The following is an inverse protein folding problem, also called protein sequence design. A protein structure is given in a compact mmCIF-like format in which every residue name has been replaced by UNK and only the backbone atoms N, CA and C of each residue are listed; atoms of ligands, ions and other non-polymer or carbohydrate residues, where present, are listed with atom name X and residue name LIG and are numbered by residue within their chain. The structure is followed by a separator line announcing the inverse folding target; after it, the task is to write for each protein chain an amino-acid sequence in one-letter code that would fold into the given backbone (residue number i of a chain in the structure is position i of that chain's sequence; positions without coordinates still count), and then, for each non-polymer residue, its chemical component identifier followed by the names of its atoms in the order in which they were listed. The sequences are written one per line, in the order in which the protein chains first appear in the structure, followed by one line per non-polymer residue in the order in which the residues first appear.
data_IF_236060574060
#
_entry.id   IF_236060574060
#
_cell.length_a   1.000
_cell.length_b   1.000
_cell.length_c   1.000
_cell.angle_alpha   90.00
_cell.angle_beta   90.00
_cell.angle_gamma   90.00
#
_symmetry.space_group_name_H-M   'P 1'
#
loop_
_entity.id
_entity.type
_entity.pdbx_description
1 polymer ?
#
# COMPACT_ATOMS: atom_id res chain seq x y z
N UNK A 1 31.65 62.75 19.70
CA UNK A 1 30.92 61.48 20.44
C UNK A 1 30.30 61.10 19.03
N UNK A 2 30.97 60.01 18.47
CA UNK A 2 30.00 58.62 17.74
C UNK A 2 29.63 59.38 16.58
N UNK A 3 29.74 59.34 15.03
CA UNK A 3 29.53 57.93 14.41
C UNK A 3 30.30 57.75 13.23
N UNK A 4 30.63 56.50 13.22
CA UNK A 4 31.30 55.89 12.23
C UNK A 4 30.91 54.54 12.19
N UNK A 5 29.90 53.92 11.65
CA UNK A 5 29.60 52.61 11.26
C UNK A 5 29.74 52.06 10.10
N UNK A 6 31.17 52.32 10.33
CA UNK A 6 31.41 50.81 8.51
C UNK A 6 30.87 49.83 8.59
N UNK A 7 29.84 49.00 8.03
CA UNK A 7 29.50 48.09 7.17
C UNK A 7 30.88 47.19 6.72
N UNK A 8 31.37 46.56 7.26
CA UNK A 8 32.14 45.33 7.06
C UNK A 8 31.73 44.07 6.82
N UNK A 9 31.53 43.36 5.64
CA UNK A 9 31.39 41.68 5.75
C UNK A 9 32.19 41.65 6.31
N UNK A 10 31.63 40.39 7.09
CA UNK A 10 32.54 39.42 7.94
C UNK A 10 32.95 38.03 6.33
N UNK A 11 34.33 38.08 6.21
CA UNK A 11 34.63 36.91 5.54
C UNK A 11 34.55 36.10 5.60
N UNK A 12 33.55 35.21 4.53
CA UNK A 12 33.00 33.53 4.83
C UNK A 12 34.32 33.05 4.66
N UNK A 13 35.32 32.17 6.15
CA UNK A 13 35.41 30.97 5.94
C UNK A 13 34.86 29.56 5.07
N UNK A 14 35.09 29.12 4.03
CA UNK A 14 35.25 28.14 3.07
C UNK A 14 34.65 26.98 4.11
N UNK A 15 35.51 26.97 5.44
CA UNK A 15 35.65 25.70 6.27
C UNK A 15 34.65 25.89 6.96
N UNK A 16 33.88 26.97 7.51
CA UNK A 16 32.77 27.28 8.22
C UNK A 16 31.50 26.68 7.97
N UNK A 17 31.46 26.42 6.43
CA UNK A 17 30.07 26.06 5.89
C UNK A 17 30.09 24.77 5.29
N UNK A 18 31.33 24.27 5.58
CA UNK A 18 31.73 22.69 5.37
C UNK A 18 31.02 21.93 6.72
N UNK A 19 31.24 22.37 7.91
CA UNK A 19 31.00 21.97 9.05
C UNK A 19 29.31 21.69 9.07
N UNK A 20 28.90 22.76 9.03
CA UNK A 20 27.50 22.88 9.09
C UNK A 20 26.84 22.13 8.13
N UNK A 21 27.33 21.88 7.17
CA UNK A 21 26.56 21.19 5.98
C UNK A 21 27.03 19.53 6.36
N UNK A 22 27.70 19.35 7.14
CA UNK A 22 28.36 17.83 7.26
C UNK A 22 27.31 17.71 8.32
N UNK A 23 27.27 18.68 9.67
CA UNK A 23 26.55 18.44 11.09
C UNK A 23 24.88 18.53 10.49
N UNK A 24 24.48 19.02 9.59
CA UNK A 24 22.90 19.34 8.83
C UNK A 24 22.82 17.79 8.38
N UNK A 25 23.49 17.49 7.50
CA UNK A 25 23.67 15.66 6.81
C UNK A 25 23.51 14.74 7.87
N UNK A 26 24.66 14.74 9.08
CA UNK A 26 24.37 13.60 9.88
C UNK A 26 22.98 14.04 10.85
N UNK A 27 22.66 14.52 11.07
CA UNK A 27 21.50 15.50 11.70
C UNK A 27 20.20 14.86 10.97
N UNK A 28 20.29 15.14 10.11
CA UNK A 28 18.86 14.56 9.02
C UNK A 28 19.18 12.74 8.70
N UNK A 29 20.26 12.29 8.63
CA UNK A 29 20.34 10.92 8.72
C UNK A 29 20.18 10.10 10.08
N UNK A 30 20.36 10.73 11.14
CA UNK A 30 19.77 10.36 12.60
C UNK A 30 18.66 10.28 13.11
N UNK A 31 17.99 11.64 12.08
CA UNK A 31 16.33 11.58 12.09
C UNK A 31 15.85 10.59 11.45
N UNK A 32 16.10 10.57 10.07
CA UNK A 32 16.08 9.13 9.35
C UNK A 32 16.18 7.76 9.72
N UNK A 33 16.97 7.53 10.50
CA UNK A 33 17.36 6.49 11.48
C UNK A 33 16.02 6.27 12.63
N UNK A 34 15.63 7.41 13.50
CA UNK A 34 14.74 7.43 14.63
C UNK A 34 13.60 6.97 14.10
N UNK A 35 13.02 7.79 12.59
CA UNK A 35 12.14 7.75 11.73
C UNK A 35 11.24 6.36 11.54
N UNK A 36 12.71 5.65 11.00
CA UNK A 36 12.25 4.28 10.17
C UNK A 36 11.45 3.12 10.65
N UNK A 37 11.61 3.01 12.30
CA UNK A 37 10.22 2.36 12.65
C UNK A 37 8.91 2.53 12.74
N UNK A 38 8.57 3.75 12.58
CA UNK A 38 7.40 4.51 11.81
C UNK A 38 7.06 5.39 10.81
N UNK A 39 8.06 4.50 9.48
CA UNK A 39 7.85 5.03 8.31
C UNK A 39 6.41 4.23 7.38
N UNK A 40 6.33 3.39 8.24
CA UNK A 40 4.76 2.56 7.68
C UNK A 40 3.75 3.51 8.02
N UNK A 41 4.00 3.77 9.58
CA UNK A 41 2.57 5.05 9.85
C UNK A 41 2.48 6.27 8.88
N UNK A 42 3.71 6.79 8.80
CA UNK A 42 4.10 7.72 8.46
C UNK A 42 3.47 8.16 6.67
N UNK A 43 3.90 6.80 6.11
CA UNK A 43 3.06 6.85 4.58
C UNK A 43 2.12 6.30 4.17
N UNK A 44 1.26 5.43 5.32
CA UNK A 44 -0.34 4.94 5.21
C UNK A 44 -0.98 6.70 5.83
N UNK A 45 -0.66 7.77 6.85
CA UNK A 45 -0.99 8.74 6.93
C UNK A 45 -1.21 9.85 5.97
N UNK A 46 -0.12 9.51 4.99
CA UNK A 46 -0.29 10.79 4.05
C UNK A 46 -1.44 10.14 2.88
N UNK A 47 -1.35 8.70 2.41
CA UNK A 47 -2.16 7.84 1.95
C UNK A 47 -3.43 8.48 2.09
N UNK A 48 -3.64 8.12 3.47
CA UNK A 48 -4.95 8.43 3.69
C UNK A 48 -5.27 9.99 3.70
N UNK A 49 -4.61 10.79 3.73
CA UNK A 49 -4.77 12.27 3.79
C UNK A 49 -5.08 11.92 2.21
N UNK A 50 -4.48 11.76 1.41
CA UNK A 50 -5.13 12.03 0.20
C UNK A 50 -6.40 11.54 -0.26
N UNK A 51 -7.02 10.41 -0.01
CA UNK A 51 -8.40 10.00 -0.26
C UNK A 51 -9.52 10.31 1.00
N UNK A 52 -8.73 11.20 1.63
CA UNK A 52 -9.46 12.30 2.68
C UNK A 52 -10.26 13.29 2.16
N UNK A 53 -9.15 13.80 1.52
CA UNK A 53 -8.94 15.23 0.71
C UNK A 53 -10.59 15.34 -0.10
N UNK A 54 -11.40 14.67 -0.40
CA UNK A 54 -12.51 14.56 -1.54
C UNK A 54 -13.98 14.33 -0.09
N UNK A 55 -13.13 13.69 0.59
CA UNK A 55 -14.60 13.97 2.27
C UNK A 55 -14.27 15.45 2.76
N UNK A 56 -13.08 16.04 2.89
CA UNK A 56 -12.96 17.19 4.11
C UNK A 56 -13.14 18.30 3.06
N UNK A 57 -13.18 18.23 1.81
CA UNK A 57 -13.96 19.45 0.94
C UNK A 57 -15.11 19.55 0.66
N UNK A 58 -15.65 18.62 1.26
CA UNK A 58 -17.38 18.61 1.06
C UNK A 58 -17.78 19.81 2.56
N UNK A 59 -16.94 19.98 3.15
CA UNK A 59 -16.83 20.55 4.46
C UNK A 59 -16.59 21.53 4.25
N UNK A 60 -16.77 22.70 3.34
CA UNK A 60 -16.32 24.17 2.85
C UNK A 60 -16.33 25.01 4.28
N UNK A 61 -17.46 24.72 4.88
CA UNK A 61 -17.73 26.05 5.93
C UNK A 61 -16.84 25.60 7.36
N UNK A 62 -15.60 24.82 7.52
CA UNK A 62 -14.47 24.62 8.30
C UNK A 62 -13.67 23.20 8.42
N UNK A 63 -12.66 24.22 7.91
CA UNK A 63 -11.19 23.25 7.99
C UNK A 63 -11.45 21.92 8.77
N UNK A 64 -11.62 22.33 10.23
CA UNK A 64 -11.30 21.17 11.03
C UNK A 64 -12.80 20.69 11.53
N UNK A 65 -13.78 20.62 11.20
CA UNK A 65 -14.74 19.56 11.17
C UNK A 65 -14.58 18.68 9.56
N UNK A 66 -14.14 19.46 8.52
CA UNK A 66 -13.62 18.74 7.12
C UNK A 66 -12.89 17.52 7.68
N UNK A 67 -11.84 17.97 8.36
CA UNK A 67 -10.93 17.16 8.90
C UNK A 67 -11.05 16.34 9.85
N UNK A 68 -11.51 16.24 10.57
CA UNK A 68 -12.30 15.20 11.52
C UNK A 68 -12.95 14.00 10.80
N UNK A 69 -13.90 14.61 9.95
CA UNK A 69 -14.91 13.74 9.74
C UNK A 69 -14.38 12.76 8.46
N UNK A 70 -13.52 13.54 7.73
CA UNK A 70 -12.61 12.61 6.97
C UNK A 70 -11.83 11.48 7.65
N UNK A 71 -10.95 12.03 8.94
CA UNK A 71 -10.45 10.91 9.91
C UNK A 71 -11.62 9.88 10.27
N UNK A 72 -12.50 10.19 10.91
CA UNK A 72 -13.56 9.44 11.17
C UNK A 72 -14.09 8.05 10.52
N UNK A 73 -13.98 9.17 8.81
CA UNK A 73 -15.39 8.63 7.69
C UNK A 73 -14.36 6.89 7.51
N UNK A 74 -12.73 7.22 7.94
CA UNK A 74 -11.51 6.58 7.59
C UNK A 74 -10.93 5.36 8.15
N UNK A 75 -11.01 5.81 9.67
CA UNK A 75 -10.51 5.23 10.55
C UNK A 75 -11.71 4.21 11.22
N UNK A 76 -12.93 4.55 11.02
CA UNK A 76 -14.06 3.53 11.24
C UNK A 76 -14.08 2.68 10.56
N UNK A 77 -14.36 2.63 9.38
CA UNK A 77 -14.56 1.29 8.60
C UNK A 77 -13.10 0.80 8.46
N UNK A 78 -11.97 1.33 8.47
CA UNK A 78 -10.80 0.52 8.44
C UNK A 78 -10.36 -0.19 9.67
N UNK A 79 -10.78 0.46 10.82
CA UNK A 79 -10.44 -0.46 12.32
C UNK A 79 -11.25 -2.22 11.99
N UNK A 80 -12.55 -1.59 12.12
CA UNK A 80 -13.33 -2.98 11.39
C UNK A 80 -13.36 -3.64 10.97
N UNK A 81 -12.91 -2.90 9.70
CA UNK A 81 -12.50 -4.44 8.59
C UNK A 81 -11.19 -4.91 8.95
N UNK A 82 -10.02 -4.32 9.73
CA UNK A 82 -8.69 -4.63 10.01
C UNK A 82 -8.96 -5.82 11.52
N UNK A 83 -9.62 -5.26 12.01
CA UNK A 83 -10.58 -6.13 13.62
C UNK A 83 -10.86 -7.60 12.68
N UNK A 84 -11.90 -7.77 12.07
CA UNK A 84 -12.56 -8.54 11.18
C UNK A 84 -11.60 -9.25 9.84
N UNK A 85 -10.39 -9.09 9.71
CA UNK A 85 -9.88 -9.51 8.93
C UNK A 85 -8.72 -10.40 10.05
N UNK A 86 -8.31 -9.66 10.79
CA UNK A 86 -7.31 -10.40 12.17
C UNK A 86 -7.85 -11.43 12.72
N UNK A 87 -9.15 -11.93 13.22
CA UNK A 87 -9.97 -12.89 13.46
C UNK A 87 -10.10 -13.94 12.66
N UNK A 88 -10.37 -13.11 11.41
CA UNK A 88 -10.65 -14.36 10.14
C UNK A 88 -9.59 -15.00 10.32
N UNK A 89 -8.06 -13.89 9.63
CA UNK A 89 -6.85 -14.48 9.20
C UNK A 89 -6.62 -15.58 10.49
N UNK A 90 -6.81 -15.91 11.72
CA UNK A 90 -6.61 -16.41 12.64
C UNK A 90 -7.04 -17.99 12.21
N UNK A 91 -8.34 -17.87 12.31
CA UNK A 91 -9.27 -18.96 11.48
C UNK A 91 -8.79 -19.42 10.94
N UNK A 92 -8.81 -18.66 9.54
CA UNK A 92 -8.29 -19.66 8.35
C UNK A 92 -6.87 -20.27 8.51
N UNK A 93 -5.64 -20.08 9.30
CA UNK A 93 -4.39 -20.56 9.83
C UNK A 93 -5.01 -22.00 10.11
N UNK A 94 -5.45 -21.75 11.23
CA UNK A 94 -5.91 -22.69 12.01
C UNK A 94 -6.56 -24.26 11.28
N UNK A 95 -6.91 -23.36 10.44
CA UNK A 95 -7.94 -24.38 9.29
C UNK A 95 -6.92 -25.25 8.24
N UNK A 96 -6.28 -24.07 7.79
CA UNK A 96 -4.79 -24.84 6.84
C UNK A 96 -3.93 -25.48 7.72
N UNK A 97 -3.60 -25.38 8.87
CA UNK A 97 -2.82 -26.49 9.85
C UNK A 97 -3.94 -27.80 10.19
N UNK A 98 -5.18 -27.47 10.22
CA UNK A 98 -5.98 -28.82 10.20
C UNK A 98 -6.21 -29.92 9.16
N UNK A 99 -5.82 -29.28 7.94
CA UNK A 99 -6.42 -29.93 6.59
C UNK A 99 -4.73 -30.29 5.79
N UNK A 100 -4.01 -29.92 6.61
CA UNK A 100 -2.50 -30.09 5.49
C UNK A 100 -2.36 -31.40 4.69
N UNK A 101 -2.26 -32.45 5.42
CA UNK A 101 -2.74 -33.29 4.33
C UNK A 101 -3.44 -33.98 3.51
N UNK A 102 -4.79 -33.69 3.80
CA UNK A 102 -5.47 -33.06 2.37
C UNK A 102 -5.11 -32.54 1.32
N UNK A 103 -4.45 -30.75 1.70
CA UNK A 103 -4.16 -29.65 0.23
C UNK A 103 -3.06 -30.56 -0.01
N UNK A 104 -2.16 -31.27 0.54
CA UNK A 104 -0.62 -31.30 -0.18
C UNK A 104 -1.67 -32.47 -1.12
N UNK A 105 -2.45 -34.07 -0.74
CA UNK A 105 -2.96 -35.08 -1.71
C UNK A 105 -3.61 -34.34 -2.77
N UNK A 106 -4.15 -33.37 -2.81
CA UNK A 106 -4.92 -32.45 -4.05
C UNK A 106 -3.91 -32.10 -5.24
N UNK A 107 -2.97 -31.49 -4.50
CA UNK A 107 -2.08 -30.95 -5.31
C UNK A 107 -1.11 -31.89 -5.97
N UNK A 108 -1.51 -32.86 -5.14
CA UNK A 108 -0.25 -33.90 -5.83
C UNK A 108 -0.95 -34.36 -7.33
N UNK A 109 -2.48 -34.96 -6.31
CA UNK A 109 -3.05 -35.76 -7.43
C UNK A 109 -3.04 -34.71 -8.90
N UNK A 110 -3.39 -33.37 -8.74
CA UNK A 110 -3.18 -32.17 -9.57
C UNK A 110 -1.92 -32.50 -10.84
N UNK A 111 -0.79 -32.37 -9.69
CA UNK A 111 0.49 -32.25 -10.50
C UNK A 111 0.62 -33.57 -11.64
N UNK A 112 -0.18 -35.37 -10.96
CA UNK A 112 -0.20 -36.73 -11.70
C UNK A 112 -1.06 -36.06 -12.53
N UNK A 113 -1.99 -35.44 -12.54
CA UNK A 113 -3.50 -35.12 -14.11
C UNK A 113 -2.60 -34.32 -15.17
N UNK A 114 -1.60 -33.50 -14.81
CA UNK A 114 -0.71 -32.54 -15.50
C UNK A 114 0.26 -33.40 -16.44
N UNK A 115 0.17 -35.25 -16.08
CA UNK A 115 1.42 -35.83 -16.94
C UNK A 115 2.69 -35.00 -16.92
N UNK A 116 3.52 -34.96 -16.40
CA UNK A 116 4.93 -34.21 -15.84
C UNK A 116 5.60 -35.48 -15.89
N UNK A 117 6.71 -35.75 -16.65
CA UNK A 117 7.62 -36.54 -16.18
C UNK A 117 8.16 -37.07 -15.26
N UNK A 118 8.00 -38.39 -14.58
CA UNK A 118 8.40 -38.64 -13.59
C UNK A 118 9.68 -37.93 -12.71
N UNK A 119 10.68 -38.32 -13.46
CA UNK A 119 11.54 -37.77 -13.36
C UNK A 119 11.93 -36.12 -12.51
N UNK A 120 11.12 -35.28 -13.04
CA UNK A 120 10.78 -33.49 -12.66
C UNK A 120 9.78 -33.79 -11.64
N UNK A 121 9.01 -35.04 -11.28
CA UNK A 121 7.93 -34.83 -9.86
C UNK A 121 8.38 -34.93 -8.96
N UNK A 122 9.43 -36.05 -8.63
CA UNK A 122 9.74 -36.01 -7.53
C UNK A 122 10.77 -35.23 -6.92
N UNK A 123 11.54 -34.48 -7.89
CA UNK A 123 11.84 -33.14 -7.25
C UNK A 123 11.30 -32.06 -7.02
N UNK A 124 9.93 -31.46 -7.90
CA UNK A 124 9.25 -30.46 -7.86
C UNK A 124 8.01 -31.28 -6.37
N UNK A 125 8.30 -32.39 -6.13
CA UNK A 125 7.12 -32.58 -5.04
C UNK A 125 8.22 -32.64 -3.55
N UNK A 126 9.36 -33.02 -3.60
CA UNK A 126 9.88 -32.98 -2.30
C UNK A 126 10.28 -31.27 -2.53
N UNK A 127 10.62 -30.62 -3.29
CA UNK A 127 10.95 -28.72 -2.84
C UNK A 127 9.69 -28.47 -2.43
N UNK A 128 8.45 -28.74 -3.29
CA UNK A 128 6.84 -27.98 -2.64
C UNK A 128 7.11 -28.58 -1.35
N UNK A 129 6.99 -29.89 -0.87
CA UNK A 129 6.71 -30.21 1.02
C UNK A 129 7.65 -29.27 1.41
N UNK A 130 8.81 -29.33 0.92
CA UNK A 130 10.20 -28.83 1.71
C UNK A 130 9.54 -27.29 1.92
N UNK A 131 8.96 -26.26 0.96
CA UNK A 131 9.19 -24.88 0.56
C UNK A 131 7.38 -25.15 1.20
N UNK A 132 6.49 -26.02 1.56
CA UNK A 132 5.51 -25.70 2.38
C UNK A 132 5.87 -26.05 3.41
N UNK A 133 6.41 -27.13 4.17
CA UNK A 133 6.75 -27.29 5.53
C UNK A 133 7.63 -26.05 6.15
N UNK A 134 8.82 -25.11 5.19
CA UNK A 134 9.30 -24.36 5.37
C UNK A 134 8.59 -23.18 5.96
N UNK A 135 7.26 -22.87 4.79
CA UNK A 135 6.23 -21.58 4.91
C UNK A 135 5.88 -21.86 6.21
N UNK A 136 5.25 -23.28 6.46
CA UNK A 136 4.31 -23.59 7.61
C UNK A 136 5.03 -23.59 8.95
N UNK A 137 6.09 -24.02 8.72
CA UNK A 137 7.13 -24.00 10.48
C UNK A 137 8.08 -22.41 10.17
N UNK A 138 7.40 -21.85 9.54
CA UNK A 138 7.90 -20.01 9.56
C UNK A 138 6.87 -19.47 10.07
N UNK A 139 5.51 -19.74 9.53
CA UNK A 139 4.45 -19.22 10.12
C UNK A 139 3.85 -19.97 11.24
N UNK A 140 4.53 -21.15 12.20
CA UNK A 140 4.18 -22.10 13.15
C UNK A 140 5.13 -21.68 14.25
N UNK A 141 6.50 -21.31 13.80
CA UNK A 141 7.19 -20.92 14.48
C UNK A 141 7.83 -19.41 14.85
N UNK A 142 6.98 -18.94 14.53
CA UNK A 142 6.56 -17.06 14.80
C UNK A 142 6.51 -17.46 16.70
N UNK A 143 7.21 -16.95 16.79
CA UNK A 143 6.87 -17.25 19.31
C UNK A 143 6.09 -16.46 18.95
N UNK A 144 4.83 -16.32 19.59
CA UNK A 144 3.41 -15.91 19.92
C UNK A 144 4.23 -14.17 20.34
N UNK A 145 5.08 -14.02 21.25
CA UNK A 145 5.89 -13.17 21.68
C UNK A 145 6.58 -12.06 20.97
N UNK A 146 7.14 -12.74 19.23
CA UNK A 146 6.97 -11.70 18.26
C UNK A 146 5.95 -11.23 17.39
N UNK A 147 4.74 -12.56 17.54
CA UNK A 147 3.59 -11.86 16.90
C UNK A 147 2.96 -10.54 17.52
N UNK A 148 2.85 -10.66 18.77
CA UNK A 148 2.37 -9.94 19.89
C UNK A 148 3.27 -7.84 19.27
N UNK A 149 4.70 -8.15 19.21
CA UNK A 149 5.32 -7.11 19.21
C UNK A 149 5.08 -6.63 18.04
N UNK A 150 4.71 -7.40 16.95
CA UNK A 150 4.32 -6.85 15.50
C UNK A 150 3.14 -6.59 15.60
N UNK A 151 1.93 -7.07 15.76
CA UNK A 151 0.95 -6.22 16.27
C UNK A 151 0.51 -5.20 16.60
N UNK A 152 1.86 -4.80 18.24
CA UNK A 152 1.57 -3.98 18.77
C UNK A 152 2.23 -2.36 17.89
N UNK A 153 3.28 -2.81 17.75
CA UNK A 153 4.35 -1.87 16.33
C UNK A 153 3.07 -1.63 15.54
N UNK A 154 2.13 -2.47 14.39
CA UNK A 154 1.57 -2.45 13.23
C UNK A 154 -0.09 -0.97 14.27
N UNK A 155 -0.52 -1.35 15.55
CA UNK A 155 -1.32 -0.65 15.80
C UNK A 155 -0.94 0.89 16.56
N UNK A 156 0.47 0.97 16.80
CA UNK A 156 1.01 2.29 16.70
C UNK A 156 1.25 3.27 15.78
N UNK A 157 1.87 2.19 14.24
CA UNK A 157 1.92 3.16 13.03
C UNK A 157 0.39 3.16 12.70
N UNK A 158 -0.61 2.40 12.98
CA UNK A 158 -1.97 2.91 12.69
C UNK A 158 -2.29 4.28 13.24
N UNK A 159 -2.41 4.51 14.44
CA UNK A 159 -2.23 5.49 15.33
C UNK A 159 -1.34 6.68 14.60
N UNK A 160 -0.55 6.61 14.57
CA UNK A 160 0.58 7.85 13.30
C UNK A 160 -0.04 7.95 12.35
N UNK A 161 -0.49 6.99 11.38
CA UNK A 161 -1.22 7.46 10.47
C UNK A 161 -2.30 8.39 10.85
N UNK A 162 -3.33 7.91 10.97
CA UNK A 162 -4.20 8.81 12.19
C UNK A 162 -3.95 10.31 12.53
N UNK A 163 -3.26 10.45 13.33
CA UNK A 163 -2.61 11.49 13.51
C UNK A 163 -1.99 12.43 12.43
N UNK A 164 -1.07 11.53 11.48
CA UNK A 164 -0.25 12.47 10.30
C UNK A 164 -1.58 12.40 9.55
N UNK A 165 -2.49 12.03 9.20
CA UNK A 165 -3.65 12.47 8.20
C UNK A 165 -4.51 13.37 8.48
N UNK A 166 -4.62 13.36 10.16
CA UNK A 166 -5.05 14.85 10.60
C UNK A 166 -4.94 16.07 10.30
N UNK A 167 -3.69 15.72 10.74
CA UNK A 167 -2.66 16.86 10.22
C UNK A 167 -2.27 17.55 9.10
N UNK A 168 -2.48 16.50 8.06
CA UNK A 168 -2.25 16.69 6.73
C UNK A 168 -3.56 17.18 6.17
N UNK A 169 -4.64 16.90 6.24
CA UNK A 169 -5.73 17.19 5.69
C UNK A 169 -6.21 18.48 6.53
N UNK A 170 -6.04 18.96 7.86
CA UNK A 170 -5.95 20.56 8.60
C UNK A 170 -5.04 21.44 8.13
N UNK A 171 -3.79 21.10 7.84
CA UNK A 171 -2.97 22.04 7.84
C UNK A 171 -1.80 21.67 6.23
N UNK A 172 -2.92 21.10 5.77
CA UNK A 172 -1.89 20.52 4.51
C UNK A 172 -1.20 21.79 3.36
N UNK A 173 -1.97 22.76 3.46
CA UNK A 173 -1.92 23.89 2.71
C UNK A 173 -0.70 25.05 2.86
N UNK A 174 -0.62 25.00 4.24
CA UNK A 174 0.17 25.49 5.00
C UNK A 174 1.50 25.31 5.00
N UNK A 175 1.63 23.99 4.87
CA UNK A 175 2.67 22.81 4.65
C UNK A 175 3.17 22.93 3.23
N UNK A 176 2.21 23.07 2.30
CA UNK A 176 2.47 23.28 0.78
C UNK A 176 3.35 24.75 0.39
N UNK A 177 2.55 25.58 1.13
CA UNK A 177 2.79 26.77 1.14
C UNK A 177 4.18 27.02 1.77
N UNK A 178 5.17 26.55 2.78
CA UNK A 178 5.57 26.69 3.59
C UNK A 178 7.15 25.87 2.53
N UNK A 179 6.68 24.37 1.94
CA UNK A 179 7.66 23.87 0.87
C UNK A 179 7.67 24.83 -0.23
N UNK A 180 6.94 25.70 -0.54
CA UNK A 180 7.04 26.71 -1.94
C UNK A 180 8.02 27.12 -1.56
N UNK A 181 7.86 27.97 -0.44
CA UNK A 181 9.09 29.67 0.02
C UNK A 181 10.43 28.86 0.15
N UNK A 182 9.92 27.75 1.31
CA UNK A 182 11.71 27.18 1.43
C UNK A 182 12.37 27.14 0.10
N UNK A 183 11.66 26.37 -0.96
CA UNK A 183 12.39 26.24 -2.35
C UNK A 183 12.36 27.52 -3.43
N UNK A 184 11.93 28.78 -2.98
CA UNK A 184 12.11 30.20 -3.64
C UNK A 184 10.98 29.69 -4.94
N UNK A 185 10.03 28.83 -5.14
CA UNK A 185 9.71 28.97 -6.08
C UNK A 185 8.46 30.03 -6.54
N UNK A 186 8.89 30.43 -8.21
CA UNK A 186 8.15 31.88 -8.20
C UNK A 186 6.94 31.17 -8.74
N UNK A 187 5.83 32.00 -8.66
CA UNK A 187 4.72 31.71 -10.09
C UNK A 187 5.16 31.34 -11.10
N UNK A 188 4.28 30.23 -12.03
CA UNK A 188 4.36 29.88 -13.09
C UNK A 188 6.03 29.43 -13.35
N UNK A 189 7.22 28.71 -12.30
CA UNK A 189 8.21 28.57 -12.68
C UNK A 189 7.78 26.93 -13.19
N UNK A 190 8.57 25.92 -13.53
CA UNK A 190 8.77 24.62 -14.23
C UNK A 190 8.70 23.73 -13.11
N UNK A 191 8.91 23.94 -11.97
CA UNK A 191 9.06 22.99 -10.69
C UNK A 191 7.57 22.89 -9.85
N UNK A 192 6.88 24.38 -10.09
CA UNK A 192 5.12 24.83 -9.71
C UNK A 192 4.85 23.01 -10.12
N UNK A 193 4.26 23.59 -11.94
CA UNK A 193 3.94 22.53 -12.72
C UNK A 193 4.46 21.06 -12.77
N UNK A 194 5.79 21.10 -12.09
CA UNK A 194 6.11 19.59 -11.45
C UNK A 194 5.11 19.00 -10.51
N UNK A 195 5.48 20.06 -9.61
CA UNK A 195 4.80 19.75 -8.38
C UNK A 195 3.05 18.84 -8.61
N UNK A 196 2.31 20.14 -9.58
CA UNK A 196 1.08 19.91 -9.60
C UNK A 196 1.03 18.55 -10.19
N UNK A 197 1.73 18.45 -11.01
CA UNK A 197 1.74 16.46 -11.98
C UNK A 197 1.77 15.72 -11.25
N UNK A 198 3.12 15.65 -10.31
CA UNK A 198 3.11 14.64 -9.29
C UNK A 198 1.77 14.56 -7.92
N UNK A 199 0.99 15.81 -8.16
CA UNK A 199 0.18 15.87 -6.94
C UNK A 199 -1.23 14.61 -7.83
N UNK A 200 -1.18 15.24 -8.87
CA UNK A 200 -2.43 14.56 -9.73
C UNK A 200 -1.85 13.11 -9.76
N UNK A 201 -0.89 12.68 -10.08
CA UNK A 201 -0.08 11.06 -10.08
C UNK A 201 -0.51 10.65 -9.29
N UNK A 202 0.01 10.80 -7.88
CA UNK A 202 0.14 10.63 -6.40
C UNK A 202 -1.24 10.25 -6.12
N UNK A 203 -2.47 11.20 -6.23
CA UNK A 203 -3.27 11.02 -6.41
C UNK A 203 -4.38 10.08 -6.60
N UNK A 204 -4.13 9.93 -8.35
CA UNK A 204 -4.25 8.61 -9.06
C UNK A 204 -4.15 7.28 -8.71
N UNK A 205 -2.91 7.75 -8.32
CA UNK A 205 -2.43 6.18 -7.81
C UNK A 205 -3.02 5.65 -6.75
N UNK A 206 -2.76 6.58 -5.33
CA UNK A 206 -3.75 5.75 -3.96
C UNK A 206 -4.87 6.02 -4.39
N UNK A 207 -5.91 6.57 -4.84
CA UNK A 207 -7.22 6.84 -5.13
C UNK A 207 -7.82 5.57 -5.81
N UNK A 208 -6.86 5.47 -7.18
CA UNK A 208 -7.01 4.19 -7.50
C UNK A 208 -6.69 3.02 -7.20
N UNK A 209 -5.52 2.57 -5.86
CA UNK A 209 -5.53 1.67 -5.25
C UNK A 209 -6.55 1.66 -4.15
N UNK A 210 -7.41 2.41 -3.83
CA UNK A 210 -8.39 2.60 -2.48
C UNK A 210 -9.65 2.30 -2.85
N UNK A 211 -9.90 2.80 -4.04
CA UNK A 211 -11.48 2.35 -5.13
C UNK A 211 -11.45 0.58 -5.07
N UNK A 212 -10.35 0.72 -6.06
CA UNK A 212 -10.40 -1.16 -6.29
C UNK A 212 -10.89 -1.86 -5.21
N UNK A 213 -9.72 -1.71 -4.30
CA UNK A 213 -9.75 -2.35 -2.92
C UNK A 213 -11.54 -2.24 -2.48
N UNK A 214 -12.12 -1.14 -2.27
CA UNK A 214 -13.89 -0.90 -1.83
C UNK A 214 -14.43 -1.58 -2.50
N UNK A 215 -14.72 -1.80 -4.07
CA UNK A 215 -15.35 -2.32 -4.93
C UNK A 215 -14.98 -3.57 -5.11
N UNK A 216 -13.97 -4.27 -4.89
CA UNK A 216 -13.39 -5.57 -4.39
C UNK A 216 -13.95 -6.36 -3.65
N UNK A 217 -13.98 -5.29 -2.07
CA UNK A 217 -14.08 -5.92 -0.99
C UNK A 217 -15.62 -6.06 -0.70
N UNK A 218 -16.44 -5.22 -1.55
CA UNK A 218 -17.40 -5.33 -1.44
C UNK A 218 -18.40 -6.24 -2.39
N UNK A 219 -17.83 -6.33 -3.59
CA UNK A 219 -18.26 -7.39 -4.49
C UNK A 219 -17.68 -8.97 -4.49
N UNK A 220 -17.01 -8.71 -3.36
CA UNK A 220 -16.79 -10.06 -2.50
C UNK A 220 -17.62 -10.76 -1.55
N UNK A 221 -18.05 -9.42 -0.76
CA UNK A 221 -19.05 -10.02 -0.04
C UNK A 221 -20.05 -10.91 -0.63
N UNK A 222 -20.99 -10.35 -1.71
CA UNK A 222 -21.60 -11.16 -2.24
C UNK A 222 -21.27 -12.26 -2.84
N UNK A 223 -20.06 -12.86 -3.38
CA UNK A 223 -19.89 -13.71 -3.87
C UNK A 223 -19.37 -14.88 -2.91
N UNK A 224 -19.21 -13.96 -1.43
CA UNK A 224 -18.99 -15.16 -0.53
C UNK A 224 -20.64 -16.21 0.11
N UNK A 225 -21.29 -14.60 -0.02
CA UNK A 225 -22.84 -15.03 0.41
C UNK A 225 -23.43 -16.17 -0.88
N UNK A 226 -23.28 -15.87 -2.30
CA UNK A 226 -23.63 -16.50 -3.26
C UNK A 226 -23.20 -17.97 -2.87
N UNK A 227 -21.86 -18.52 -2.49
CA UNK A 227 -21.29 -19.61 -2.56
C UNK A 227 -21.29 -20.02 -1.30
N UNK A 228 -22.20 -19.47 0.27
CA UNK A 228 -22.04 -19.87 1.47
C UNK A 228 -20.76 -20.50 2.09
N UNK A 229 -20.07 -19.50 1.41
CA UNK A 229 -18.57 -19.44 2.35
C UNK A 229 -18.75 -18.90 3.91
N UNK A 230 -18.05 -19.07 4.66
CA UNK A 230 -18.14 -18.57 6.37
C UNK A 230 -17.63 -17.31 6.61
N UNK A 231 -18.99 -16.63 7.04
CA UNK A 231 -18.45 -15.63 7.72
C UNK A 231 -17.73 -14.05 6.56
N UNK A 232 -18.54 -14.39 5.51
CA UNK A 232 -18.66 -13.55 4.37
C UNK A 232 -18.22 -11.85 4.40
N UNK A 233 -18.83 -11.60 5.53
CA UNK A 233 -18.16 -10.02 5.59
C UNK A 233 -16.33 -9.93 6.23
N UNK A 234 -16.14 -10.84 6.65
CA UNK A 234 -14.74 -11.22 6.88
C UNK A 234 -13.82 -11.45 6.02
N UNK A 235 -14.30 -12.56 5.58
CA UNK A 235 -13.84 -12.87 4.13
C UNK A 235 -13.33 -11.99 3.26
N UNK A 236 -14.48 -11.09 3.42
CA UNK A 236 -14.98 -9.81 2.71
C UNK A 236 -13.59 -8.51 2.70
N UNK A 237 -13.83 -8.52 4.42
CA UNK A 237 -12.32 -7.84 5.05
C UNK A 237 -11.12 -7.47 4.38
N UNK A 238 -10.69 -8.95 4.27
CA UNK A 238 -9.44 -9.36 3.96
C UNK A 238 -9.05 -9.54 2.48
N UNK A 239 -10.10 -10.00 1.80
CA UNK A 239 -9.92 -9.26 0.38
C UNK A 239 -10.15 -7.59 -0.03
N UNK A 240 -10.81 -7.04 1.18
CA UNK A 240 -10.12 -5.41 0.97
C UNK A 240 -9.27 -4.94 1.01
N UNK A 241 -8.62 -5.84 2.67
CA UNK A 241 -7.12 -5.54 2.55
C UNK A 241 -5.75 -6.02 1.75
N UNK A 242 -6.63 -7.00 0.67
CA UNK A 242 -5.35 -7.71 0.12
C UNK A 242 -5.79 -7.19 -1.28
N UNK A 243 -6.95 -6.11 -1.41
CA UNK A 243 -6.89 -5.54 -2.47
C UNK A 243 -6.36 -4.26 -2.84
N UNK A 244 -5.97 -3.82 -1.45
CA UNK A 244 -5.02 -2.69 -1.78
C UNK A 244 -3.90 -2.88 -2.21
N UNK A 245 -3.13 -3.96 -2.33
CA UNK A 245 -2.09 -4.45 -3.19
C UNK A 245 -2.75 -5.36 -4.21
N UNK A 246 -2.08 -4.91 -5.67
CA UNK A 246 -2.00 -5.45 -6.74
C UNK A 246 -1.89 -6.95 -6.70
N UNK A 247 -2.72 -8.38 -7.04
CA UNK A 247 -2.22 -9.42 -7.35
C UNK A 247 -2.84 -10.35 -6.08
N UNK A 248 -2.83 -9.27 -4.86
CA UNK A 248 -3.15 -10.07 -3.33
C UNK A 248 -3.81 -10.49 -3.29
N UNK A 249 -5.24 -10.33 -3.85
CA UNK A 249 -6.80 -10.88 -3.35
C UNK A 249 -6.71 -12.24 -3.99
N UNK A 250 -5.85 -12.46 -4.93
CA UNK A 250 -5.41 -14.34 -5.43
C UNK A 250 -5.21 -14.89 -4.04
N UNK A 251 -4.69 -14.08 -3.16
CA UNK A 251 -3.74 -15.39 -1.83
C UNK A 251 -5.09 -15.60 -1.46
N UNK A 252 -6.38 -14.65 -1.11
CA UNK A 252 -6.94 -15.14 -0.52
C UNK A 252 -8.61 -16.08 -1.32
N UNK A 253 -8.93 -15.82 -2.43
CA UNK A 253 -9.16 -16.65 -3.36
C UNK A 253 -8.96 -17.89 -3.72
N UNK A 254 -8.19 -18.16 -4.01
CA UNK A 254 -7.68 -19.69 -4.11
C UNK A 254 -7.58 -20.35 -2.99
N UNK A 255 -7.21 -20.25 -1.94
CA UNK A 255 -7.20 -20.84 -0.64
C UNK A 255 -8.89 -21.39 -0.55
N UNK A 256 -9.91 -20.64 -0.57
CA UNK A 256 -11.25 -20.30 -0.38
C UNK A 256 -11.46 -21.50 -1.24
N UNK A 257 -11.23 -21.06 -2.43
CA UNK A 257 -11.73 -22.60 -3.60
C UNK A 257 -11.20 -23.65 -3.07
N UNK A 258 -10.16 -24.01 -2.85
CA UNK A 258 -9.42 -25.11 -2.28
C UNK A 258 -10.55 -26.02 -0.73
N UNK A 259 -10.70 -25.00 -0.49
CA UNK A 259 -11.38 -25.25 1.21
C UNK A 259 -12.98 -25.79 0.38
N UNK A 260 -13.69 -24.92 -0.90
CA UNK A 260 -14.71 -25.11 -1.13
C UNK A 260 -14.39 -26.52 -1.75
N UNK A 261 -13.49 -26.83 -2.23
CA UNK A 261 -13.36 -28.02 -3.31
C UNK A 261 -13.35 -29.38 -2.30
N UNK A 262 -12.94 -29.38 -0.75
CA UNK A 262 -12.56 -30.20 -0.02
C UNK A 262 -14.11 -30.34 0.58
N UNK A 263 -14.73 -29.03 1.24
CA UNK A 263 -16.50 -29.43 1.94
C UNK A 263 -17.25 -29.91 0.70
N UNK A 264 -17.30 -28.67 -0.78
CA UNK A 264 -18.38 -29.28 -1.25
C UNK A 264 -18.30 -29.67 -2.63
N UNK A 265 -17.13 -30.10 -3.08
CA UNK A 265 -16.92 -30.95 -3.94
C UNK A 265 -16.32 -30.00 -5.36
N UNK A 266 -15.54 -30.59 -6.44
CA UNK A 266 -15.10 -30.12 -7.09
C UNK A 266 -15.67 -29.41 -8.45
N UNK A 267 -16.99 -29.09 -8.68
CA UNK A 267 -18.05 -28.26 -9.60
C UNK A 267 -18.30 -27.19 -8.48
N UNK A 268 -18.41 -27.29 -7.35
CA UNK A 268 -19.05 -25.87 -6.33
C UNK A 268 -17.42 -24.76 -6.41
N UNK A 269 -16.48 -25.62 -6.37
CA UNK A 269 -15.18 -25.20 -6.63
C UNK A 269 -14.55 -24.06 -7.46
N UNK A 270 -14.96 -25.06 -8.98
CA UNK A 270 -14.49 -24.51 -10.49
C UNK A 270 -15.38 -23.55 -10.33
N UNK A 271 -16.91 -23.62 -10.03
CA UNK A 271 -17.47 -22.25 -10.40
C UNK A 271 -17.31 -21.13 -9.54
N UNK A 272 -17.11 -21.66 -7.86
CA UNK A 272 -16.72 -20.21 -7.14
C UNK A 272 -15.06 -19.88 -8.00
N UNK A 273 -14.63 -20.40 -8.31
CA UNK A 273 -13.05 -19.47 -8.76
C UNK A 273 -13.23 -19.20 -10.12
N UNK A 274 -14.30 -19.89 -11.24
CA UNK A 274 -14.60 -19.21 -12.18
C UNK A 274 -15.22 -17.27 -11.78
N UNK A 275 -15.68 -17.35 -11.20
CA UNK A 275 -16.69 -16.10 -10.60
C UNK A 275 -15.81 -15.13 -10.10
N UNK A 276 -15.20 -15.62 -9.13
CA UNK A 276 -13.92 -15.08 -8.48
C UNK A 276 -12.96 -14.28 -9.18
N UNK A 277 -12.61 -14.87 -10.22
CA UNK A 277 -11.69 -14.74 -11.05
C UNK A 277 -11.86 -13.61 -11.91
N UNK A 278 -13.02 -13.92 -12.81
CA UNK A 278 -13.89 -12.52 -13.50
C UNK A 278 -13.59 -11.72 -12.46
N UNK A 279 -14.38 -11.43 -11.34
CA UNK A 279 -14.19 -10.35 -10.45
C UNK A 279 -12.95 -9.89 -9.94
N UNK A 280 -11.68 -10.55 -10.01
CA UNK A 280 -10.59 -10.08 -9.43
C UNK A 280 -10.02 -9.31 -11.02
N UNK A 281 -10.37 -10.18 -12.58
CA UNK A 281 -9.70 -9.54 -13.20
C UNK A 281 -10.69 -7.63 -14.04
N UNK A 282 -11.61 -7.91 -13.85
CA UNK A 282 -12.50 -6.71 -13.41
C UNK A 282 -11.67 -5.67 -12.88
N UNK A 283 -11.85 -6.12 -11.42
CA UNK A 283 -11.09 -4.71 -10.51
C UNK A 283 -9.79 -4.50 -10.89
N UNK A 284 -8.93 -5.32 -11.15
CA UNK A 284 -7.22 -5.32 -11.33
C UNK A 284 -6.95 -5.24 -13.02
N UNK A 285 -7.79 -5.60 -13.76
CA UNK A 285 -7.39 -5.11 -14.98
C UNK A 285 -8.12 -4.29 -15.35
N UNK A 286 -9.37 -3.97 -15.30
CA UNK A 286 -10.26 -3.00 -15.59
C UNK A 286 -10.40 -1.61 -14.86
N UNK A 287 -10.96 -1.80 -13.56
CA UNK A 287 -10.78 -0.60 -12.77
C UNK A 287 -9.98 0.20 -11.97
N UNK A 288 -8.67 -0.63 -12.13
CA UNK A 288 -7.31 0.19 -11.14
C UNK A 288 -6.76 1.14 -12.63
N UNK A 289 -5.98 0.25 -13.85
CA UNK A 289 -5.69 0.91 -14.66
C UNK A 289 -6.65 2.15 -15.58
N UNK A 290 -8.16 2.06 -15.14
CA UNK A 290 -9.10 3.04 -15.73
C UNK A 290 -8.71 4.07 -15.25
N UNK A 291 -8.92 4.06 -13.19
CA UNK A 291 -8.53 5.16 -12.60
C UNK A 291 -7.35 5.67 -12.49
N UNK A 292 -6.24 4.64 -12.69
CA UNK A 292 -4.67 5.30 -12.87
C UNK A 292 -4.51 6.31 -14.16
N UNK A 293 -4.62 5.44 -15.27
CA UNK A 293 -4.72 5.83 -16.40
C UNK A 293 -5.44 7.57 -16.83
N UNK A 294 -6.37 7.55 -16.33
CA UNK A 294 -7.69 8.71 -15.92
C UNK A 294 -6.65 10.24 -16.03
N UNK A 295 -5.49 9.79 -14.85
CA UNK A 295 -5.27 10.80 -14.20
C UNK A 295 -3.08 10.91 -13.98
N UNK A 296 -2.72 9.72 -14.89
CA UNK A 296 -1.49 9.25 -14.64
C UNK A 296 -1.48 8.61 -15.73
N UNK A 297 -0.06 8.85 -16.60
CA UNK A 297 0.06 8.25 -17.85
C UNK A 297 1.31 7.28 -17.97
N UNK A 298 1.07 7.01 -16.73
CA UNK A 298 2.32 5.51 -16.59
C UNK A 298 1.81 4.62 -17.14
N UNK A 299 2.85 4.22 -18.07
CA UNK A 299 2.66 2.31 -17.92
C UNK A 299 2.26 1.72 -16.73
N UNK A 300 0.97 0.87 -16.99
CA UNK A 300 0.76 -0.16 -15.81
C UNK A 300 1.77 -0.70 -15.53
N UNK A 301 2.51 -1.48 -16.11
CA UNK A 301 3.40 -2.57 -15.76
C UNK A 301 4.86 -1.91 -14.89
N UNK A 302 5.19 -0.87 -14.96
CA UNK A 302 5.94 0.24 -14.39
C UNK A 302 5.66 0.27 -12.58
N UNK A 303 4.07 0.54 -12.94
CA UNK A 303 3.38 1.00 -11.64
C UNK A 303 3.06 -0.58 -10.57
N UNK A 304 3.28 -1.76 -11.28
CA UNK A 304 2.97 -3.23 -10.92
C UNK A 304 4.25 -3.33 -10.21
N UNK A 305 5.84 -3.28 -10.96
CA UNK A 305 7.04 -3.26 -10.56
C UNK A 305 7.32 -2.49 -9.29
N UNK A 306 6.77 -1.20 -9.41
CA UNK A 306 7.38 -0.78 -8.03
C UNK A 306 6.29 -0.79 -6.71
N UNK A 307 4.85 -0.88 -6.97
CA UNK A 307 4.58 -1.90 -5.84
C UNK A 307 4.59 -3.10 -5.59
N UNK A 308 5.40 -4.23 -5.99
CA UNK A 308 5.72 -5.55 -5.69
C UNK A 308 7.53 -4.96 -5.00
N UNK A 309 8.06 -4.54 -5.49
CA UNK A 309 8.94 -3.91 -5.32
C UNK A 309 9.78 -3.56 -3.94
N UNK A 310 9.05 -2.65 -4.22
CA UNK A 310 8.34 -1.76 -2.69
C UNK A 310 8.51 -2.50 -1.75
N UNK A 311 7.37 -3.19 -1.97
CA UNK A 311 6.81 -4.26 -0.75
C UNK A 311 7.82 -4.99 -0.26
N UNK A 312 8.30 -5.43 -1.15
CA UNK A 312 9.68 -6.59 -0.97
C UNK A 312 10.67 -5.51 -0.33
N UNK A 313 10.86 -4.95 -0.33
CA UNK A 313 12.22 -4.21 0.06
C UNK A 313 11.98 -3.43 1.43
N UNK A 314 10.69 -2.72 1.37
CA UNK A 314 10.56 -1.92 2.61
C UNK A 314 9.40 -2.06 3.42
N UNK A 315 8.20 -3.17 3.08
CA UNK A 315 7.10 -3.46 3.62
C UNK A 315 6.16 -2.43 2.74
N UNK A 316 5.05 -2.30 3.90
CA UNK A 316 3.45 -1.52 3.85
C UNK A 316 3.87 0.42 3.39
N UNK A 317 5.29 0.37 4.09
CA UNK A 317 5.78 2.12 3.37
C UNK A 317 6.40 2.13 1.86
N UNK A 318 7.21 0.91 1.70
CA UNK A 318 7.63 0.29 0.42
C UNK A 318 7.00 0.35 -0.56
N UNK A 319 5.94 -0.65 -0.06
CA UNK A 319 4.67 -0.16 -1.00
C UNK A 319 3.80 0.84 -2.07
N UNK A 320 3.48 1.94 -0.83
CA UNK A 320 3.10 3.02 -0.77
C UNK A 320 4.00 4.00 -1.92
N UNK A 321 5.51 4.32 -1.62
CA UNK A 321 6.14 5.03 -1.63
C UNK A 321 7.29 4.79 -2.93
N UNK A 322 7.54 3.69 -2.89
CA UNK A 322 7.74 3.26 -4.67
C UNK A 322 6.96 3.83 -5.43
N UNK A 323 5.77 3.71 -6.07
CA UNK A 323 5.57 4.30 -7.12
C UNK A 323 5.08 5.76 -7.10
N UNK A 324 4.97 6.25 -5.65
CA UNK A 324 5.15 7.70 -5.65
C UNK A 324 6.77 8.32 -6.09
N UNK A 325 7.74 7.60 -5.89
CA UNK A 325 8.76 7.72 -6.17
C UNK A 325 9.16 7.73 -7.90
N UNK A 326 8.41 6.80 -8.35
CA UNK A 326 8.21 6.96 -9.78
C UNK A 326 7.14 7.76 -10.63
N UNK A 327 6.12 8.24 -9.81
CA UNK A 327 5.37 8.92 -10.04
C UNK A 327 6.33 10.63 -9.96
N UNK A 328 7.28 10.69 -9.13
CA UNK A 328 8.01 11.85 -8.71
C UNK A 328 8.83 11.83 -10.35
N UNK A 329 9.63 11.01 -10.32
CA UNK A 329 10.30 10.53 -11.63
C UNK A 329 10.12 10.80 -13.14
N UNK A 330 8.45 10.18 -12.68
CA UNK A 330 7.81 10.56 -14.61
C UNK A 330 7.43 11.88 -14.53
N UNK A 331 7.19 12.67 -13.47
CA UNK A 331 6.21 13.75 -13.86
C UNK A 331 7.28 14.57 -13.78
N UNK A 332 8.61 14.81 -13.53
CA UNK A 332 10.03 15.76 -13.26
C UNK A 332 10.24 15.09 -15.27
N UNK A 333 10.60 13.98 -15.54
CA UNK A 333 11.04 13.55 -16.91
C UNK A 333 9.72 13.88 -18.12
N UNK A 334 8.69 14.08 -17.62
CA UNK A 334 7.75 14.51 -19.04
C UNK A 334 7.52 16.11 -18.85
N UNK A 335 7.68 17.20 -17.46
CA UNK A 335 7.76 18.06 -17.62
C UNK A 335 9.20 18.87 -18.88
N UNK A 336 10.35 18.08 -18.15
CA UNK A 336 11.38 19.02 -18.45
C UNK A 336 11.50 18.09 -20.37
N UNK A 337 10.76 17.16 -20.86
CA UNK A 337 10.58 17.02 -21.91
C UNK A 337 9.57 18.14 -23.02
N UNK A 338 8.25 18.02 -22.15
CA UNK A 338 7.43 19.36 -22.61
C UNK A 338 7.86 20.28 -23.01
N UNK A 339 8.71 21.03 -21.79
CA UNK A 339 9.58 22.16 -22.10
C UNK A 339 10.10 22.17 -23.31
N UNK A 340 11.15 21.24 -23.17
CA UNK A 340 12.03 21.05 -24.59
C UNK A 340 11.60 20.99 -26.08
N UNK A 341 10.24 20.52 -25.52
CA UNK A 341 9.25 20.67 -26.99
C UNK A 341 9.02 21.98 -27.20
N UNK A 342 8.79 22.88 -26.30
CA UNK A 342 8.26 24.39 -27.15
C UNK A 342 6.94 24.28 -26.66
N UNK A 343 6.19 23.49 -25.60
CA UNK A 343 4.99 23.61 -25.09
C UNK A 343 4.25 23.78 -23.83
#
# INVERSE_FOLDING_TARGET
MAVLSMTAPLPCCPGKKNWLMALTLILILLLCYYIWPLLDGLVLGFVFAYVGRPVRDRFHRSRRIGSLSAVVCIVLPLSAVFAAGLIETSNQIQWLQGHQEEIISLLFGFVHWIRIPDLLLDEISRSMADLMAMGLNLLAGLPFFQVGSTIVLGMINILIAFVVCYFLLLDGGRLAQAAQEIFDLKEESLELRCLYRIDSILCGIYIGSIYTAIAGGITSVAIFYLFSVPRPLAMASIVFLAGLVPFLTWLVFIPTAVGKYISSGPLDAALFFLVASILVHIAELFIRPYIVYSRSSLHPLLVLLSFLGGGLVAGVAGFFLAPAVVGVFTGIYREISEDRMGR
#
